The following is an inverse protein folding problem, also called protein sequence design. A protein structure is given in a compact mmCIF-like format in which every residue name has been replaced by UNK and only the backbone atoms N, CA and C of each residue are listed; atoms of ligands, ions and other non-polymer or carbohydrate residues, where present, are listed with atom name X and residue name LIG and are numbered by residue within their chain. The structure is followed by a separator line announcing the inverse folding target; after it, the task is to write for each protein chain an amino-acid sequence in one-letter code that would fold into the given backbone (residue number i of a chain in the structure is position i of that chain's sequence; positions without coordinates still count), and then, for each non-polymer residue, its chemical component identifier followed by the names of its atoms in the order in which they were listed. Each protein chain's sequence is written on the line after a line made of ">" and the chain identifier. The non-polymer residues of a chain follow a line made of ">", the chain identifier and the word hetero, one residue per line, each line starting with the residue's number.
data_IF_941397957507
#
_entry.id   IF_941397957507
#
_cell.length_a   1.000
_cell.length_b   1.000
_cell.length_c   1.000
_cell.angle_alpha   90.00
_cell.angle_beta   90.00
_cell.angle_gamma   90.00
#
_symmetry.space_group_name_H-M   'P 1'
#
loop_
_entity.id
_entity.type
_entity.pdbx_description
1 polymer ?
#
# COMPACT_ATOMS: atom_id res chain seq x y z
N UNK A 1 13.88 21.92 -8.28
CA UNK A 1 14.12 21.16 -9.64
C UNK A 1 13.80 19.62 -9.07
N UNK A 2 13.24 19.98 -7.96
CA UNK A 2 12.86 18.37 -6.98
C UNK A 2 11.79 18.36 -7.29
N UNK A 3 10.43 18.52 -7.98
CA UNK A 3 9.68 18.51 -8.01
C UNK A 3 9.10 17.17 -9.12
N UNK A 4 9.60 17.25 -9.97
CA UNK A 4 9.02 16.10 -11.65
C UNK A 4 9.72 14.99 -11.07
N UNK A 5 11.00 14.19 -10.42
CA UNK A 5 11.46 12.89 -10.00
C UNK A 5 10.14 12.15 -8.68
N UNK A 6 9.58 13.19 -8.00
CA UNK A 6 8.50 12.67 -6.87
C UNK A 6 7.37 12.80 -7.89
N UNK A 7 6.79 13.20 -8.09
CA UNK A 7 5.42 12.95 -8.81
C UNK A 7 5.47 12.12 -10.10
N UNK A 8 6.63 11.66 -10.37
CA UNK A 8 6.71 10.73 -11.20
C UNK A 8 7.05 9.30 -10.21
N UNK A 9 6.97 9.37 -9.23
CA UNK A 9 7.52 8.13 -7.92
C UNK A 9 6.14 8.02 -7.68
N UNK A 10 5.11 9.25 -7.18
CA UNK A 10 3.67 9.18 -6.98
C UNK A 10 2.88 8.54 -8.31
N UNK A 11 2.68 8.63 -9.17
CA UNK A 11 2.35 8.26 -10.20
C UNK A 11 2.41 6.86 -10.55
N UNK A 12 3.81 6.40 -10.53
CA UNK A 12 4.38 5.11 -10.18
C UNK A 12 4.14 4.06 -9.59
N UNK A 13 3.73 4.71 -8.24
CA UNK A 13 3.15 3.84 -6.57
C UNK A 13 1.83 4.13 -6.65
N UNK A 14 1.15 4.62 -7.68
CA UNK A 14 -0.34 4.21 -7.88
C UNK A 14 -0.77 3.72 -8.95
N UNK A 15 0.15 3.72 -10.01
CA UNK A 15 -0.03 2.58 -10.84
C UNK A 15 0.57 0.69 -10.33
N UNK A 16 1.67 0.68 -9.58
CA UNK A 16 1.58 -0.07 -9.04
C UNK A 16 0.55 -0.92 -8.16
N UNK A 17 0.03 0.17 -7.08
CA UNK A 17 -1.05 -0.64 -6.26
C UNK A 17 -1.98 -0.74 -7.41
N UNK A 18 -2.53 -0.03 -8.06
CA UNK A 18 -3.47 -0.53 -9.07
C UNK A 18 -3.15 -1.67 -9.59
N UNK A 19 -2.12 -2.46 -10.23
CA UNK A 19 -1.89 -3.54 -10.89
C UNK A 19 -1.88 -4.95 -9.73
N UNK A 20 -1.48 -4.90 -8.35
CA UNK A 20 -1.66 -5.38 -7.20
C UNK A 20 -3.29 -5.44 -7.75
N UNK A 21 -3.95 -4.61 -7.39
CA UNK A 21 -5.38 -4.85 -7.13
C UNK A 21 -6.12 -5.81 -7.63
N UNK A 22 -5.33 -5.53 -9.32
CA UNK A 22 -5.91 -6.48 -10.63
C UNK A 22 -5.56 -7.87 -10.54
N UNK A 23 -5.03 -7.93 -9.89
CA UNK A 23 -4.35 -9.29 -9.25
C UNK A 23 -5.48 -9.70 -8.10
N UNK A 24 -6.20 -9.47 -7.15
CA UNK A 24 -6.70 -9.88 -6.02
C UNK A 24 -8.40 -9.99 -6.05
N UNK A 25 -8.89 -11.09 -6.09
CA UNK A 25 -10.73 -10.64 -5.52
C UNK A 25 -11.00 -10.48 -4.10
N UNK A 26 -11.67 -10.16 -3.76
CA UNK A 26 -12.34 -10.27 -2.48
C UNK A 26 -12.78 -11.54 -1.82
N UNK A 27 -12.98 -11.86 -2.89
CA UNK A 27 -13.48 -13.49 -2.22
C UNK A 27 -11.95 -14.11 -2.17
N UNK A 28 -11.12 -13.72 -2.56
CA UNK A 28 -9.47 -14.96 -2.44
C UNK A 28 -9.22 -14.08 -1.28
N UNK A 29 -9.06 -12.59 -0.78
CA UNK A 29 -8.64 -11.94 0.76
C UNK A 29 -9.81 -12.20 1.81
N UNK A 30 -11.09 -12.59 1.31
CA UNK A 30 -11.96 -13.33 2.60
C UNK A 30 -11.94 -14.88 2.89
N UNK A 31 -11.31 -15.58 1.87
CA UNK A 31 -10.99 -17.19 2.48
C UNK A 31 -9.53 -17.48 3.27
N UNK A 32 -8.73 -16.49 2.58
CA UNK A 32 -7.72 -16.53 4.09
C UNK A 32 -7.75 -15.65 5.28
N UNK A 33 -8.41 -14.86 5.26
CA UNK A 33 -8.56 -13.97 6.25
C UNK A 33 -8.46 -14.34 7.96
N UNK A 34 -9.08 -15.67 7.88
CA UNK A 34 -8.47 -16.11 9.46
C UNK A 34 -7.06 -16.50 10.01
N UNK A 35 -5.78 -16.71 8.95
CA UNK A 35 -4.88 -16.61 9.32
C UNK A 35 -3.87 -15.52 8.77
N UNK A 36 -4.36 -14.83 7.75
CA UNK A 36 -3.89 -13.39 7.12
C UNK A 36 -4.26 -12.14 7.98
N UNK A 37 -5.52 -12.15 8.72
CA UNK A 37 -5.34 -11.39 9.54
C UNK A 37 -4.69 -11.31 11.06
N UNK A 38 -4.66 -12.34 11.97
CA UNK A 38 -3.90 -12.37 12.88
C UNK A 38 -2.81 -12.83 12.84
N UNK A 39 -1.90 -13.27 11.71
CA UNK A 39 -0.45 -13.28 11.55
C UNK A 39 0.20 -11.64 11.10
N UNK A 40 -0.52 -11.06 10.30
CA UNK A 40 0.08 -9.63 9.90
C UNK A 40 0.16 -8.93 10.76
N UNK A 41 -1.19 -8.71 12.09
CA UNK A 41 -1.20 -8.04 13.50
C UNK A 41 -0.06 -8.32 13.97
N UNK A 42 0.19 -9.68 14.10
CA UNK A 42 1.22 -10.48 15.40
C UNK A 42 2.57 -9.84 14.89
N UNK A 43 2.87 -10.22 13.56
CA UNK A 43 3.94 -9.75 12.92
C UNK A 43 4.04 -8.01 13.07
N UNK A 44 3.59 -7.28 13.04
CA UNK A 44 3.38 -6.40 12.90
C UNK A 44 3.56 -5.45 14.37
N UNK A 45 3.07 -5.69 14.88
CA UNK A 45 3.78 -5.79 16.06
C UNK A 45 5.00 -6.02 16.94
N UNK A 46 5.66 -7.31 16.42
CA UNK A 46 6.60 -7.96 16.77
C UNK A 46 7.76 -7.08 16.37
N UNK A 47 7.74 -6.42 15.30
CA UNK A 47 8.24 -5.37 14.16
C UNK A 47 8.58 -4.46 14.39
N UNK A 48 7.33 -3.88 15.31
CA UNK A 48 7.40 -2.61 15.55
C UNK A 48 7.96 -2.85 17.49
N UNK A 49 8.11 -3.43 17.62
CA UNK A 49 7.97 -3.41 19.17
C UNK A 49 9.86 -3.80 19.04
N UNK A 50 10.15 -4.83 18.08
CA UNK A 50 11.47 -4.35 17.67
C UNK A 50 12.03 -3.37 17.17
N UNK A 51 11.60 -2.74 16.44
CA UNK A 51 12.08 -1.16 16.05
C UNK A 51 12.03 -0.22 16.93
N UNK A 52 11.02 -0.34 18.22
CA UNK A 52 10.86 0.20 19.30
C UNK A 52 12.47 0.48 20.24
N UNK A 53 12.80 -0.68 20.55
CA UNK A 53 13.89 -1.34 20.94
C UNK A 53 14.84 -0.59 20.27
N UNK A 54 15.37 -1.02 18.87
CA UNK A 54 16.26 -0.28 18.65
C UNK A 54 16.82 0.93 18.52
N UNK A 55 15.40 2.10 18.28
CA UNK A 55 15.57 3.26 18.52
C UNK A 55 15.49 3.92 20.20
N UNK A 56 15.31 2.86 21.03
CA UNK A 56 15.23 3.27 22.26
C UNK A 56 16.63 3.43 22.68
N UNK A 57 17.80 2.22 22.39
CA UNK A 57 18.90 1.97 22.24
C UNK A 57 19.97 3.31 21.69
N UNK A 58 19.41 3.91 20.55
CA UNK A 58 20.23 4.70 19.79
C UNK A 58 19.67 5.72 20.66
N UNK A 59 19.13 5.98 21.71
CA UNK A 59 18.17 7.63 22.01
C UNK A 59 17.42 8.37 21.49
N UNK A 60 16.22 7.67 20.57
CA UNK A 60 15.50 8.03 20.00
C UNK A 60 14.18 7.89 21.05
N UNK A 61 13.52 8.70 20.32
CA UNK A 61 12.32 9.26 21.59
C UNK A 61 11.15 8.03 21.06
N UNK A 62 10.00 7.44 21.98
CA UNK A 62 9.24 6.60 21.77
C UNK A 62 8.54 6.91 20.60
N UNK A 63 7.90 7.55 20.59
CA UNK A 63 7.20 7.87 19.02
C UNK A 63 7.95 7.87 17.59
N UNK A 64 9.05 8.16 17.34
CA UNK A 64 10.46 7.67 16.41
C UNK A 64 10.14 6.58 16.16
N UNK A 65 10.43 5.49 17.67
CA UNK A 65 10.41 4.17 17.63
C UNK A 65 9.23 3.74 17.02
N UNK A 66 8.39 4.00 17.45
CA UNK A 66 6.78 3.48 16.96
C UNK A 66 7.04 3.70 15.27
N UNK A 67 7.55 4.64 15.12
CA UNK A 67 7.20 5.42 13.41
C UNK A 67 8.27 4.19 12.92
N UNK A 68 9.61 4.08 12.88
CA UNK A 68 10.28 3.21 13.16
C UNK A 68 10.06 1.93 12.90
N UNK A 69 9.63 1.53 14.02
CA UNK A 69 9.09 0.22 14.05
C UNK A 69 8.07 -0.16 13.01
N UNK A 70 6.93 0.53 12.91
CA UNK A 70 6.16 0.37 12.35
C UNK A 70 6.77 0.41 10.14
N UNK A 71 7.69 1.25 10.19
CA UNK A 71 8.24 1.57 8.69
C UNK A 71 8.66 -0.48 8.55
N UNK A 72 9.30 -0.33 9.55
CA UNK A 72 10.10 -1.85 9.72
C UNK A 72 9.57 -2.92 9.44
N UNK A 73 8.09 -3.31 9.82
CA UNK A 73 7.20 -4.25 9.58
C UNK A 73 6.54 -4.35 8.18
N UNK A 74 7.16 -3.53 7.51
CA UNK A 74 6.19 -3.41 5.95
C UNK A 74 7.33 -4.44 5.37
N UNK A 75 6.89 -5.56 4.18
CA UNK A 75 7.05 -5.79 3.35
C UNK A 75 7.04 -5.78 2.45
N UNK A 76 7.78 -5.69 0.72
CA UNK A 76 7.35 -5.29 -0.85
C UNK A 76 6.08 -6.65 -1.39
N UNK A 77 5.23 -6.06 -1.53
CA UNK A 77 4.60 -6.71 -2.45
C UNK A 77 5.20 -6.90 -3.90
N UNK A 78 5.47 -6.30 -4.05
CA UNK A 78 5.86 -6.63 -5.62
C UNK A 78 6.84 -7.65 -5.47
N UNK A 79 8.02 -7.27 -4.47
CA UNK A 79 9.02 -8.57 -4.86
C UNK A 79 9.02 -9.91 -4.27
N UNK A 80 7.82 -9.71 -3.10
CA UNK A 80 7.43 -11.24 -2.73
C UNK A 80 6.62 -12.28 -4.05
N UNK A 81 5.55 -11.10 -4.74
CA UNK A 81 4.41 -11.52 -5.96
C UNK A 81 5.85 -12.07 -6.63
N UNK A 82 6.73 -11.58 -7.29
CA UNK A 82 7.38 -11.93 -8.21
C UNK A 82 8.21 -13.02 -7.53
N UNK A 83 8.60 -13.09 -6.60
CA UNK A 83 9.09 -14.93 -5.95
C UNK A 83 7.99 -15.40 -5.78
N UNK A 84 7.31 -15.13 -5.77
CA UNK A 84 6.09 -16.70 -5.58
C UNK A 84 5.94 -17.14 -7.37
N UNK A 85 5.65 -16.10 -8.27
CA UNK A 85 5.19 -16.74 -9.73
C UNK A 85 6.53 -17.13 -10.31
N UNK A 86 8.26 -16.69 -9.65
CA UNK A 86 9.16 -17.18 -10.61
C UNK A 86 9.31 -18.57 -9.46
N UNK A 87 8.92 -19.49 -8.54
CA UNK A 87 8.64 -19.80 -7.83
C UNK A 87 7.18 -21.11 -8.13
N UNK A 88 6.33 -20.67 -9.15
CA UNK A 88 4.96 -21.24 -9.35
C UNK A 88 4.21 -21.42 -7.86
N UNK A 89 4.33 -20.35 -7.16
CA UNK A 89 3.60 -20.90 -5.69
C UNK A 89 2.74 -20.07 -5.31
N UNK A 90 2.21 -18.91 -6.20
CA UNK A 90 0.97 -18.09 -6.34
C UNK A 90 -0.22 -18.57 -6.28
N UNK A 91 -0.61 -19.41 -7.12
CA UNK A 91 -1.91 -20.18 -6.84
C UNK A 91 -2.15 -21.60 -5.93
N UNK A 92 -0.90 -21.54 -5.03
CA UNK A 92 -0.84 -22.37 -4.11
C UNK A 92 -1.55 -21.85 -2.80
N UNK A 93 -2.14 -22.41 -1.53
CA UNK A 93 -2.87 -22.29 0.09
C UNK A 93 -1.27 -20.92 0.28
N UNK A 94 -0.54 -21.84 -0.08
CA UNK A 94 0.49 -20.75 0.93
C UNK A 94 0.54 -19.44 0.06
N UNK A 95 0.51 -19.46 -1.14
CA UNK A 95 0.54 -18.03 -2.20
C UNK A 95 -0.49 -17.21 -1.77
N UNK A 96 -1.65 -17.78 -1.43
CA UNK A 96 -3.01 -17.32 -1.39
C UNK A 96 -2.56 -16.56 -0.19
N UNK A 97 -2.30 -17.17 0.98
CA UNK A 97 -2.09 -16.40 2.53
C UNK A 97 -0.75 -15.54 2.92
N UNK A 98 -0.03 -15.76 1.88
CA UNK A 98 1.34 -15.19 1.74
C UNK A 98 0.91 -13.54 1.27
N UNK A 99 0.08 -13.49 0.20
CA UNK A 99 -1.01 -12.39 -0.49
C UNK A 99 -1.72 -11.60 0.60
N UNK A 100 -2.17 -12.41 1.28
CA UNK A 100 -3.72 -11.83 1.97
C UNK A 100 -2.67 -11.56 3.00
N UNK A 101 -2.05 -12.09 3.07
CA UNK A 101 -1.06 -11.38 4.44
C UNK A 101 -0.21 -10.12 4.54
N UNK A 102 0.04 -9.57 3.10
CA UNK A 102 0.64 -8.34 2.67
C UNK A 102 -0.43 -7.33 2.75
N UNK A 103 -1.63 -7.79 1.57
CA UNK A 103 -2.73 -6.79 1.68
C UNK A 103 -2.99 -6.53 3.29
N UNK A 104 -3.55 -6.98 4.06
CA UNK A 104 -3.41 -6.50 5.45
C UNK A 104 -2.37 -5.82 6.48
N UNK A 105 -1.07 -5.95 5.61
CA UNK A 105 0.10 -5.11 5.88
C UNK A 105 -0.39 -4.04 5.47
N UNK A 106 -0.28 -3.59 4.26
CA UNK A 106 -1.00 -2.55 3.65
C UNK A 106 -1.82 -1.65 3.60
N UNK A 107 -2.97 -2.81 4.14
CA UNK A 107 -4.51 -1.96 4.94
C UNK A 107 -4.04 -1.15 6.21
N UNK A 108 -3.13 -1.95 6.87
CA UNK A 108 -2.67 -1.47 8.36
C UNK A 108 -1.91 -0.19 7.88
N UNK A 109 -0.75 -0.41 7.30
CA UNK A 109 -0.26 0.92 6.95
C UNK A 109 -0.85 2.01 6.34
N UNK A 110 -1.61 1.99 5.55
CA UNK A 110 -2.94 3.38 5.16
C UNK A 110 -3.44 3.63 6.26
N UNK A 111 -3.82 2.42 7.33
CA UNK A 111 -4.65 3.47 8.37
C UNK A 111 -3.23 4.17 9.11
N UNK A 112 -2.38 3.93 9.52
CA UNK A 112 -1.14 4.39 9.53
C UNK A 112 -0.89 5.45 9.80
N UNK A 113 -0.84 5.75 8.06
CA UNK A 113 -0.16 6.64 7.14
C UNK A 113 -1.32 8.10 7.41
N UNK A 114 -2.64 7.67 7.49
CA UNK A 114 -3.81 8.93 7.57
C UNK A 114 -3.95 9.15 9.15
N UNK A 115 -3.46 8.24 10.32
CA UNK A 115 -3.38 8.41 11.34
C UNK A 115 -2.53 9.57 12.31
N UNK A 116 -0.99 9.08 11.45
CA UNK A 116 0.41 9.88 12.07
C UNK A 116 0.21 11.41 11.35
N UNK A 117 -0.33 11.96 10.93
CA UNK A 117 -0.47 13.64 10.92
C UNK A 117 -1.55 13.80 11.50
N UNK A 118 -2.36 13.76 11.68
CA UNK A 118 -3.81 13.65 12.93
C UNK A 118 -3.12 13.42 14.37
N UNK A 119 -2.23 12.24 14.59
CA UNK A 119 -1.48 12.71 16.06
C UNK A 119 -0.46 13.42 16.01
N UNK A 120 0.37 13.31 15.40
CA UNK A 120 1.31 15.04 15.32
C UNK A 120 0.74 16.26 15.35
N UNK A 121 -0.58 16.64 15.55
CA UNK A 121 -1.46 17.87 15.22
C UNK A 121 -1.72 17.88 16.62
N UNK A 122 -2.32 16.67 17.02
CA UNK A 122 -2.71 16.39 18.59
C UNK A 122 -1.52 16.56 19.49
N UNK A 123 -0.22 16.18 18.73
CA UNK A 123 1.06 16.52 20.16
C UNK A 123 1.61 17.94 20.23
N UNK A 124 0.91 18.14 18.37
CA UNK A 124 1.68 19.71 18.75
C UNK A 124 1.28 21.14 19.44
N UNK A 125 -0.09 20.66 19.99
CA UNK A 125 -0.66 21.51 21.33
C UNK A 125 -0.32 21.35 22.44
N UNK A 126 0.62 19.94 22.57
CA UNK A 126 1.08 19.68 24.42
C UNK A 126 0.65 18.13 24.41
N UNK A 127 0.09 17.55 25.63
CA UNK A 127 -0.45 16.46 25.99
C UNK A 127 -1.72 16.03 25.36
N UNK A 128 -1.68 15.51 23.96
CA UNK A 128 -3.14 15.01 23.32
C UNK A 128 -4.11 14.05 24.59
N UNK A 129 -5.10 14.68 24.36
CA UNK A 129 -6.58 14.72 25.31
C UNK A 129 -6.45 13.17 24.67
N UNK A 130 -7.16 11.96 25.47
CA UNK A 130 -7.32 11.16 24.97
C UNK A 130 -8.61 10.96 23.87
N UNK A 131 -9.82 12.02 24.10
CA UNK A 131 -10.65 12.65 23.46
C UNK A 131 -10.15 12.84 22.11
N UNK A 132 -9.22 13.84 21.98
CA UNK A 132 -8.62 14.09 20.70
C UNK A 132 -8.43 13.24 19.88
N UNK A 133 -7.69 12.08 20.41
CA UNK A 133 -7.15 11.02 19.53
C UNK A 133 -7.90 10.30 19.37
N UNK A 134 -8.60 10.11 20.09
CA UNK A 134 -10.49 9.13 19.99
C UNK A 134 -10.88 9.91 18.64
N UNK A 135 -11.14 11.03 18.63
CA UNK A 135 -12.13 11.43 17.64
C UNK A 135 -11.01 11.70 15.96
N UNK A 136 -10.00 11.84 16.42
CA UNK A 136 -9.09 11.84 14.62
C UNK A 136 -9.34 10.23 14.51
N UNK A 137 -8.82 9.23 14.88
CA UNK A 137 -9.31 7.92 15.12
C UNK A 137 -10.80 7.85 14.28
N UNK A 138 -11.62 8.06 14.63
CA UNK A 138 -12.97 7.74 14.37
C UNK A 138 -13.73 8.71 12.80
N UNK A 139 -12.49 9.74 12.96
CA UNK A 139 -13.18 10.55 11.71
C UNK A 139 -12.27 9.90 10.82
N UNK A 140 -11.18 9.19 11.01
CA UNK A 140 -10.17 8.71 9.98
C UNK A 140 -10.97 7.36 9.46
N UNK A 141 -11.74 6.70 10.69
CA UNK A 141 -12.34 5.22 10.38
C UNK A 141 -13.42 5.44 9.27
N UNK A 142 -14.22 6.47 9.37
CA UNK A 142 -15.49 6.84 8.92
C UNK A 142 -15.40 6.84 7.66
N UNK A 143 -14.38 8.40 7.48
CA UNK A 143 -13.60 8.93 6.12
C UNK A 143 -13.42 7.41 5.26
N UNK A 144 -12.40 6.35 5.88
CA UNK A 144 -12.06 5.16 5.25
C UNK A 144 -13.24 4.38 4.94
N UNK A 145 -14.21 4.08 6.13
CA UNK A 145 -15.60 3.46 5.58
C UNK A 145 -16.13 3.93 4.75
N UNK A 146 -16.60 5.04 4.37
CA UNK A 146 -17.18 5.64 3.13
C UNK A 146 -16.33 5.67 2.51
N UNK A 147 -15.17 5.67 1.75
CA UNK A 147 -14.81 5.66 0.65
C UNK A 147 -15.07 4.09 0.30
N UNK A 148 -14.86 2.69 1.02
CA UNK A 148 -14.86 1.56 0.66
C UNK A 148 -16.11 1.18 0.66
N UNK A 149 -17.40 1.94 0.87
CA UNK A 149 -18.93 1.96 0.62
C UNK A 149 -19.28 2.11 -0.39
N UNK A 150 -18.45 3.48 -0.93
CA UNK A 150 -18.82 4.24 -2.46
C UNK A 150 -17.79 3.27 -3.22
N UNK A 151 -16.86 2.77 -3.01
CA UNK A 151 -16.28 1.82 -4.06
C UNK A 151 -16.83 0.50 -4.74
N UNK A 152 -17.29 -0.12 -3.28
CA UNK A 152 -18.48 -1.03 -3.40
C UNK A 152 -19.84 -0.93 -3.75
N UNK A 153 -20.84 0.31 -3.80
CA UNK A 153 -21.76 0.53 -4.22
C UNK A 153 -22.03 0.73 -5.67
N UNK A 154 -20.59 2.11 -6.10
CA UNK A 154 -20.95 3.00 -6.88
C UNK A 154 -19.93 2.38 -7.91
N UNK A 155 -18.99 2.03 -7.32
CA UNK A 155 -17.31 1.82 -7.96
C UNK A 155 -17.97 0.04 -8.73
N UNK A 156 -18.18 -0.70 -8.40
CA UNK A 156 -18.73 -2.02 -9.02
C UNK A 156 -19.68 -2.04 -10.11
N UNK A 157 -20.61 -0.54 -9.96
CA UNK A 157 -21.38 -1.05 -11.28
C UNK A 157 -20.26 0.21 -12.69
N UNK A 158 -20.45 1.14 -11.80
CA UNK A 158 -19.59 2.61 -12.41
C UNK A 158 -18.58 2.03 -13.77
N UNK A 159 -17.46 1.84 -12.64
CA UNK A 159 -15.80 1.15 -13.37
C UNK A 159 -16.15 0.08 -14.21
N UNK A 160 -17.07 -1.37 -14.31
CA UNK A 160 -17.27 -2.19 -15.41
C UNK A 160 -17.81 -1.46 -16.58
N UNK A 161 -18.95 -0.49 -16.19
CA UNK A 161 -19.83 -0.17 -17.24
C UNK A 161 -19.25 1.04 -17.92
N UNK A 162 -18.47 1.92 -17.56
CA UNK A 162 -17.59 2.48 -18.15
C UNK A 162 -16.33 1.90 -19.04
N UNK A 163 -15.73 0.37 -18.98
CA UNK A 163 -15.01 -0.22 -18.85
C UNK A 163 -16.01 -0.55 -20.64
N UNK A 164 -16.85 -0.97 -20.23
CA UNK A 164 -17.36 -2.14 -21.45
C UNK A 164 -18.01 -0.82 -21.97
N UNK A 165 -18.52 0.52 -22.14
CA UNK A 165 -19.15 1.68 -23.24
C UNK A 165 -17.65 1.67 -24.17
N UNK A 166 -16.54 1.79 -22.97
CA UNK A 166 -15.30 2.18 -23.87
C UNK A 166 -15.10 1.21 -25.06
N UNK A 167 -14.80 -0.03 -24.62
CA UNK A 167 -14.89 -1.29 -25.51
C UNK A 167 -15.27 -1.43 -26.97
N UNK A 168 -16.81 -1.08 -26.29
CA UNK A 168 -17.69 -1.14 -27.11
C UNK A 168 -17.26 -0.24 -29.03
N UNK A 169 -15.88 0.87 -28.43
CA UNK A 169 -15.68 1.84 -29.67
C UNK A 169 -14.78 1.04 -30.62
N UNK A 170 -14.14 -0.04 -29.83
CA UNK A 170 -12.89 -0.99 -30.88
C UNK A 170 -11.69 -0.13 -31.17
N UNK A 171 -11.45 0.73 -30.26
CA UNK A 171 -10.14 1.56 -30.22
C UNK A 171 -9.53 1.07 -28.81
N UNK A 172 -7.90 0.42 -28.77
CA UNK A 172 -7.50 -0.55 -27.98
C UNK A 172 -6.73 0.89 -27.12
N UNK A 173 -6.31 1.95 -27.82
CA UNK A 173 -5.75 3.42 -27.26
C UNK A 173 -6.86 3.84 -26.35
N UNK A 174 -7.78 4.38 -26.87
CA UNK A 174 -9.37 4.76 -25.97
C UNK A 174 -8.92 3.72 -25.08
N UNK A 175 -9.21 2.38 -24.61
CA UNK A 175 -9.58 1.40 -23.75
C UNK A 175 -8.40 1.37 -22.84
N UNK A 176 -7.02 1.56 -23.17
CA UNK A 176 -5.40 1.87 -22.39
C UNK A 176 -6.08 3.25 -21.53
N UNK A 177 -6.26 4.16 -22.40
CA UNK A 177 -6.39 5.55 -21.42
C UNK A 177 -7.36 5.57 -20.40
N UNK A 178 -8.45 4.89 -20.98
CA UNK A 178 -10.15 4.67 -19.56
C UNK A 178 -9.20 3.89 -18.64
N UNK A 179 -8.51 2.68 -18.63
CA UNK A 179 -7.49 1.63 -17.73
C UNK A 179 -7.19 2.58 -16.79
N UNK A 180 -6.17 3.84 -17.07
CA UNK A 180 -5.28 4.52 -16.69
C UNK A 180 -6.46 5.65 -16.00
N UNK A 181 -7.24 6.29 -16.95
CA UNK A 181 -8.20 7.19 -15.63
C UNK A 181 -8.78 6.90 -15.03
N UNK A 182 -9.27 5.52 -15.34
CA UNK A 182 -9.80 4.93 -13.97
C UNK A 182 -8.94 5.06 -12.73
N UNK A 183 -7.71 4.21 -12.57
CA UNK A 183 -6.92 3.86 -11.59
C UNK A 183 -6.05 5.28 -11.37
N UNK A 184 -5.93 6.22 -11.84
CA UNK A 184 -5.05 7.53 -11.33
C UNK A 184 -6.46 8.11 -11.15
N UNK A 185 -7.90 8.39 -11.48
CA UNK A 185 -9.06 9.50 -11.30
C UNK A 185 -9.17 8.41 -10.05
N UNK A 186 -9.94 7.76 -10.04
CA UNK A 186 -10.16 6.82 -8.11
C UNK A 186 -9.39 7.27 -7.15
N UNK A 187 -7.65 6.74 -7.14
CA UNK A 187 -6.70 7.26 -6.38
C UNK A 187 -7.22 9.21 -6.00
N UNK A 188 -6.79 9.82 -7.21
CA UNK A 188 -7.26 11.36 -6.92
C UNK A 188 -8.37 11.95 -6.09
N UNK A 189 -9.68 10.89 -6.62
CA UNK A 189 -10.96 10.67 -5.83
C UNK A 189 -10.70 10.34 -4.72
N UNK A 190 -10.57 8.91 -4.14
CA UNK A 190 -10.26 8.98 -2.75
C UNK A 190 -9.47 10.28 -1.88
N UNK A 191 -8.22 10.63 -2.41
CA UNK A 191 -7.21 11.30 -1.84
C UNK A 191 -7.90 12.69 -1.20
N UNK A 192 -9.02 13.42 -2.65
CA UNK A 192 -9.74 14.51 -2.60
C UNK A 192 -10.52 14.69 -1.69
N UNK A 193 -11.44 13.42 -1.77
CA UNK A 193 -12.80 13.51 -1.55
C UNK A 193 -12.88 13.17 0.11
N UNK A 194 -12.04 12.13 0.22
CA UNK A 194 -12.26 11.07 1.72
C UNK A 194 -11.14 11.38 2.31
N UNK A 195 -10.31 11.93 1.91
CA UNK A 195 -8.58 12.09 2.70
C UNK A 195 -7.95 10.48 2.89
N UNK A 196 -8.19 9.78 1.93
CA UNK A 196 -7.30 8.27 2.48
C UNK A 196 -6.54 8.83 1.57
N UNK A 197 -5.35 7.76 1.09
CA UNK A 197 -4.30 7.88 0.82
C UNK A 197 -4.50 7.12 -1.21
N UNK A 198 -3.35 7.78 -1.96
CA UNK A 198 -3.98 7.53 -3.52
C UNK A 198 -3.62 5.90 -3.45
N UNK A 199 -2.86 5.55 -2.83
CA UNK A 199 -2.19 3.57 -2.59
C UNK A 199 -4.14 3.24 -3.04
N UNK A 200 -4.58 3.23 -1.92
CA UNK A 200 -5.64 2.92 -1.29
C UNK A 200 -6.66 2.94 -2.46
N UNK A 201 -6.87 4.25 -3.02
CA UNK A 201 -7.73 4.36 -3.96
C UNK A 201 -7.76 3.48 -5.24
N UNK A 202 -6.15 3.30 -5.90
CA UNK A 202 -5.88 2.58 -7.10
C UNK A 202 -5.98 1.30 -6.46
N UNK A 203 -5.56 0.46 -5.38
CA UNK A 203 -5.64 -0.23 -5.18
C UNK A 203 -7.23 -1.02 -5.13
N UNK A 204 -8.19 -0.06 -4.65
CA UNK A 204 -9.48 -0.62 -4.86
C UNK A 204 -9.77 -0.59 -5.99
N UNK A 205 -9.33 0.51 -6.68
CA UNK A 205 -9.82 0.59 -8.50
C UNK A 205 -9.39 -1.38 -9.18
N UNK A 206 -8.36 -1.19 -8.66
CA UNK A 206 -7.28 -2.57 -9.43
C UNK A 206 -8.71 -3.64 -9.04
N UNK A 207 -8.70 -3.76 -7.91
CA UNK A 207 -9.53 -4.72 -7.15
C UNK A 207 -10.82 -5.19 -7.75
N UNK A 208 -12.17 -4.01 -7.86
CA UNK A 208 -12.85 -3.77 -8.74
C UNK A 208 -13.04 -4.10 -10.32
N UNK A 209 -11.96 -3.88 -10.45
CA UNK A 209 -11.49 -3.77 -11.87
C UNK A 209 -11.10 -6.04 -12.33
N UNK A 210 -10.75 -6.35 -11.69
CA UNK A 210 -10.45 -7.87 -11.41
C UNK A 210 -11.51 -8.26 -11.65
N UNK A 211 -12.87 -7.76 -10.98
CA UNK A 211 -13.87 -8.57 -10.95
C UNK A 211 -14.73 -8.40 -12.18
N UNK A 212 -14.43 -7.65 -13.00
CA UNK A 212 -14.88 -7.29 -14.43
C UNK A 212 -15.11 -8.10 -15.18
N UNK A 213 -15.72 -8.53 -16.00
CA UNK A 213 -15.60 -9.58 -17.50
C UNK A 213 -14.40 -8.96 -18.75
N UNK A 214 -13.92 -7.66 -18.18
CA UNK A 214 -12.77 -6.99 -19.22
C UNK A 214 -11.74 -6.70 -18.13
N UNK A 215 -11.71 -7.86 -16.59
CA UNK A 215 -10.09 -7.75 -16.29
C UNK A 215 -8.90 -8.43 -17.17
N UNK A 216 -9.02 -9.48 -17.70
CA UNK A 216 -7.85 -9.61 -18.80
C UNK A 216 -7.53 -8.32 -19.65
N UNK A 217 -8.45 -8.21 -20.31
CA UNK A 217 -7.95 -7.24 -21.25
C UNK A 217 -7.15 -5.49 -20.90
N UNK A 218 -7.70 -4.87 -19.20
CA UNK A 218 -7.39 -4.53 -18.57
C UNK A 218 -6.47 -4.08 -17.53
N UNK A 219 -5.74 -5.84 -17.54
CA UNK A 219 -4.07 -6.07 -16.92
C UNK A 219 -3.02 -6.25 -17.93
N UNK A 220 -3.66 -6.69 -19.06
CA UNK A 220 -2.83 -6.93 -20.45
C UNK A 220 -2.27 -5.15 -21.10
N UNK A 221 -3.14 -4.44 -20.96
CA UNK A 221 -3.01 -3.10 -20.97
C UNK A 221 -2.55 -2.19 -20.24
N UNK A 222 -2.35 -2.36 -18.47
CA UNK A 222 -1.87 -1.98 -17.44
C UNK A 222 -0.97 -2.40 -17.11
N UNK A 223 -0.59 -3.58 -17.51
CA UNK A 223 0.95 -4.15 -16.81
C UNK A 223 2.26 -3.57 -17.40
N UNK A 224 2.11 -3.46 -18.90
CA UNK A 224 3.30 -2.84 -18.95
C UNK A 224 3.94 -1.51 -18.49
N UNK A 225 2.79 -0.43 -18.31
CA UNK A 225 2.87 1.03 -18.00
C UNK A 225 3.51 0.77 -16.10
N UNK A 226 2.73 -0.42 -15.62
CA UNK A 226 2.86 -0.39 -14.07
C UNK A 226 4.46 -0.89 -13.80
N UNK A 227 5.12 -1.70 -14.91
CA UNK A 227 6.34 -2.11 -14.76
C UNK A 227 7.07 -0.96 -15.12
N UNK A 228 6.82 -0.26 -16.19
CA UNK A 228 8.01 0.94 -16.66
C UNK A 228 7.78 2.26 -15.53
N UNK A 229 6.75 2.48 -14.69
CA UNK A 229 6.59 3.47 -13.63
C UNK A 229 6.98 2.47 -12.48
N UNK A 230 6.95 1.62 -12.08
CA UNK A 230 7.95 0.86 -11.41
C UNK A 230 8.90 0.87 -10.76
N UNK A 231 9.89 0.93 -12.14
CA UNK A 231 11.41 1.15 -12.27
C UNK A 231 11.46 2.53 -11.62
N UNK A 232 10.93 3.63 -12.44
CA UNK A 232 10.63 4.97 -11.79
C UNK A 232 10.51 5.08 -10.29
N UNK A 233 9.38 4.38 -9.80
CA UNK A 233 9.29 4.50 -8.31
C UNK A 233 10.39 4.10 -7.65
N UNK A 234 11.08 2.69 -8.15
CA UNK A 234 12.36 2.11 -7.05
C UNK A 234 13.48 3.15 -7.46
N UNK A 235 14.20 3.77 -8.22
CA UNK A 235 15.08 4.88 -8.62
C UNK A 235 15.09 6.08 -7.82
N UNK A 236 13.60 6.40 -8.25
CA UNK A 236 13.62 7.48 -7.08
C UNK A 236 13.80 7.56 -5.48
N UNK A 237 12.90 6.30 -4.97
CA UNK A 237 13.27 5.66 -3.31
C UNK A 237 14.69 5.70 -3.55
N UNK A 238 15.30 4.67 -4.27
CA UNK A 238 16.57 4.47 -4.38
C UNK A 238 17.98 5.78 -4.10
N UNK A 239 17.49 6.80 -4.62
CA UNK A 239 17.70 8.13 -4.88
C UNK A 239 18.19 9.02 -3.07
N UNK A 240 17.24 8.23 -2.52
CA UNK A 240 16.92 8.82 -1.02
C UNK A 240 17.89 7.90 -0.13
N UNK A 241 18.06 7.24 -0.99
CA UNK A 241 19.50 6.89 0.16
C UNK A 241 21.03 7.15 0.50
N UNK A 242 20.99 7.64 1.79
CA UNK A 242 22.47 8.28 1.65
C UNK A 242 23.38 7.24 1.87
N UNK A 243 24.77 6.70 0.89
CA UNK A 243 25.61 6.02 0.87
C UNK A 243 26.38 6.06 2.27
N UNK A 244 26.94 7.11 2.59
CA UNK A 244 27.69 7.79 3.75
C UNK A 244 27.40 7.21 4.86
N UNK A 245 25.85 6.93 5.07
CA UNK A 245 25.26 6.57 6.14
C UNK A 245 26.11 4.64 6.54
N UNK A 246 26.93 4.68 5.81
CA UNK A 246 27.09 2.93 5.58
C UNK A 246 28.34 3.06 6.74
N UNK A 247 29.05 4.18 6.34
CA UNK A 247 30.14 4.43 7.00
C UNK A 247 30.15 5.40 8.04
N UNK A 248 28.95 5.91 8.30
CA UNK A 248 28.85 6.98 9.66
C UNK A 248 28.14 6.35 10.64
N UNK A 249 27.47 5.43 10.47
CA UNK A 249 26.08 4.12 11.79
C UNK A 249 26.16 2.88 11.27
N UNK A 250 27.04 2.38 11.11
CA UNK A 250 27.42 0.40 10.83
C UNK A 250 26.50 0.33 11.65
N UNK A 251 26.90 0.10 13.08
CA UNK A 251 26.11 -0.80 14.26
C UNK A 251 24.59 -0.75 14.36
N UNK A 252 23.95 0.87 13.67
CA UNK A 252 22.31 0.92 13.66
C UNK A 252 21.90 0.06 12.40
N UNK A 253 23.08 0.30 10.82
CA UNK A 253 22.26 -0.08 9.88
C UNK A 253 22.35 -1.41 9.80
N UNK A 254 23.31 -2.69 10.80
CA UNK A 254 23.56 -3.57 10.64
C UNK A 254 22.25 -4.13 11.60
N UNK A 255 22.00 -3.89 12.57
CA UNK A 255 20.77 -3.92 13.27
C UNK A 255 19.45 -3.75 12.94
N UNK A 256 19.27 -2.65 12.04
CA UNK A 256 18.08 -2.49 11.45
C UNK A 256 17.95 -3.69 10.45
N UNK A 257 19.03 -4.24 9.76
CA UNK A 257 19.06 -5.41 8.99
C UNK A 257 19.07 -6.56 9.35
N UNK A 258 19.54 -6.98 10.42
CA UNK A 258 19.36 -7.97 11.26
C UNK A 258 17.72 -8.34 12.08
N UNK A 259 17.39 -7.33 12.19
CA UNK A 259 15.77 -7.31 12.49
C UNK A 259 15.02 -7.56 11.14
N UNK A 260 15.10 -6.94 10.37
CA UNK A 260 14.81 -7.80 8.66
C UNK A 260 14.76 -8.79 8.15
N UNK A 261 16.00 -9.25 8.11
CA UNK A 261 16.44 -10.42 7.83
C UNK A 261 15.87 -11.43 8.58
N UNK A 262 16.04 -11.83 9.85
CA UNK A 262 15.69 -12.32 11.01
C UNK A 262 14.65 -12.40 11.75
N UNK A 263 14.21 -11.21 12.29
CA UNK A 263 13.35 -10.45 13.19
C UNK A 263 11.88 -10.94 12.46
N UNK A 264 11.84 -10.60 11.48
CA UNK A 264 10.57 -11.40 10.58
C UNK A 264 10.17 -11.87 10.25
N UNK A 265 11.71 -12.81 10.11
CA UNK A 265 10.88 -14.61 9.39
C UNK A 265 10.80 -15.52 10.63
N UNK A 266 10.61 -14.94 12.17
CA UNK A 266 10.48 -15.97 13.43
C UNK A 266 8.98 -15.68 13.47
#
# INVERSE_FOLDING_TARGET
>A
ATGLPAELAETGFILLMFGVGLHFSLDELLAVRRIAIPGAIAQIAVATLMGIGLASALGWSIPAGIVFGLALSVASTVVLLRALEERRLLQTERGHIAVGWLIVEDLVMVFVLVLLPALGEAYAGGTPSLQAIASAVALTLVKAASFVAVMLVIGRRAIPGLLHYVAHTGSRELFRLAVLAIALGVAYGAAMLFGVSFALGAFFAGMIMSESPLSQSATREALPLRDAFAVLFFVSVGMLFEPAIVLRQPLPLLATLLIILFGKTL
#
